data_IF_819178299703
#
_entry.id   IF_819178299703
#
_cell.length_a   1.000
_cell.length_b   1.000
_cell.length_c   1.000
_cell.angle_alpha   90.00
_cell.angle_beta   90.00
_cell.angle_gamma   90.00
#
_symmetry.space_group_name_H-M   'P 1'
#
loop_
_entity.id
_entity.type
_entity.pdbx_description
1 polymer ?
#
# COMPACT_ATOMS: atom_id res chain seq x y z
N UNK A 1 3.86 10.27 -25.65
CA UNK A 1 4.80 8.25 -25.09
C UNK A 1 4.55 8.27 -23.86
N UNK A 2 5.08 9.25 -23.43
CA UNK A 2 4.95 8.94 -21.69
C UNK A 2 3.74 9.08 -21.18
N UNK A 3 2.89 9.52 -21.59
CA UNK A 3 1.85 9.41 -20.71
C UNK A 3 0.74 8.32 -21.27
N UNK A 4 0.99 7.78 -21.80
CA UNK A 4 0.94 6.19 -22.39
C UNK A 4 1.24 5.57 -21.26
N UNK A 5 2.59 5.15 -21.06
CA UNK A 5 3.45 4.62 -20.28
C UNK A 5 3.02 4.77 -19.07
N UNK A 6 3.16 5.89 -19.07
CA UNK A 6 2.34 5.91 -16.97
C UNK A 6 1.15 5.64 -16.85
N UNK A 7 0.29 5.92 -18.17
CA UNK A 7 -1.54 5.28 -18.15
C UNK A 7 -1.19 3.87 -18.18
N UNK A 8 -0.44 2.97 -18.75
CA UNK A 8 -0.26 1.46 -18.30
C UNK A 8 0.16 1.01 -17.39
N UNK A 9 1.43 1.50 -16.59
CA UNK A 9 1.66 1.69 -15.32
C UNK A 9 0.75 1.56 -14.50
N UNK A 10 0.07 2.37 -14.18
CA UNK A 10 -1.10 2.84 -13.55
C UNK A 10 -2.42 1.90 -13.23
N UNK A 11 -2.41 2.03 -14.86
CA UNK A 11 -4.08 0.75 -14.92
C UNK A 11 -3.75 -0.36 -14.78
N UNK A 12 -2.56 -0.76 -14.57
CA UNK A 12 -1.97 -2.29 -14.00
C UNK A 12 -1.92 -2.05 -12.73
N UNK A 13 -1.30 -1.11 -12.22
CA UNK A 13 -1.07 -1.22 -10.49
C UNK A 13 -2.16 -0.64 -9.92
N UNK A 14 -3.12 0.01 -10.19
CA UNK A 14 -4.62 0.02 -9.84
C UNK A 14 -5.07 -1.07 -10.32
N UNK A 15 -5.19 -1.46 -11.25
CA UNK A 15 -5.69 -2.99 -11.69
C UNK A 15 -5.68 -4.15 -10.73
N UNK A 16 -4.14 -3.97 -9.81
CA UNK A 16 -4.14 -5.20 -9.28
C UNK A 16 -4.85 -4.71 -7.87
N UNK A 17 -5.20 -3.86 -7.34
CA UNK A 17 -5.56 -3.32 -6.24
C UNK A 17 -6.86 -3.33 -6.33
N UNK A 18 -7.51 -2.56 -7.13
CA UNK A 18 -9.18 -2.16 -7.68
C UNK A 18 -9.88 -2.94 -7.79
N UNK A 19 -11.07 -3.23 -7.45
CA UNK A 19 -11.96 -3.84 -8.14
C UNK A 19 -12.73 -3.21 -9.17
N UNK A 20 -13.29 -4.09 -10.47
CA UNK A 20 -13.77 -3.46 -11.46
C UNK A 20 -13.37 -1.95 -12.49
N UNK A 21 -12.33 -1.98 -12.07
CA UNK A 21 -11.65 -0.54 -12.58
C UNK A 21 -11.60 -0.42 -13.88
N UNK A 22 -11.97 0.80 -14.56
CA UNK A 22 -12.32 1.37 -16.02
C UNK A 22 -11.28 1.75 -15.71
N UNK A 23 -9.97 1.19 -17.12
CA UNK A 23 -9.50 2.15 -17.76
C UNK A 23 -9.71 2.91 -18.46
N UNK A 24 -10.51 3.38 -19.26
CA UNK A 24 -10.88 4.21 -20.09
C UNK A 24 -10.84 5.63 -19.35
N UNK A 25 -11.62 5.66 -18.18
CA UNK A 25 -11.83 7.36 -17.58
C UNK A 25 -10.08 6.98 -17.04
N UNK A 26 -9.59 6.55 -16.42
CA UNK A 26 -8.18 6.81 -16.01
C UNK A 26 -7.10 7.34 -17.01
N UNK A 27 -7.44 6.68 -18.36
CA UNK A 27 -6.45 7.17 -19.35
C UNK A 27 -7.12 8.53 -20.13
N UNK A 28 -8.45 9.01 -19.99
CA UNK A 28 -8.86 10.40 -20.19
C UNK A 28 -8.19 11.25 -19.02
N UNK A 29 -8.29 11.03 -17.79
CA UNK A 29 -7.95 11.40 -16.73
C UNK A 29 -6.49 12.33 -16.71
N UNK A 30 -5.25 10.88 -17.25
CA UNK A 30 -4.09 11.11 -17.05
C UNK A 30 -3.43 11.73 -18.02
N UNK A 31 -4.12 12.20 -19.30
CA UNK A 31 -4.38 12.71 -20.43
C UNK A 31 -4.14 14.37 -19.94
N UNK A 32 -4.92 14.75 -19.58
CA UNK A 32 -5.50 15.86 -18.69
C UNK A 32 -4.30 15.87 -17.63
N UNK A 33 -3.70 15.45 -16.79
CA UNK A 33 -2.66 15.81 -16.25
C UNK A 33 -3.07 15.75 -14.82
N UNK A 34 -4.51 15.96 -14.84
CA UNK A 34 -5.27 16.07 -13.39
C UNK A 34 -5.82 14.88 -13.21
N UNK A 35 -6.08 13.41 -12.45
CA UNK A 35 -6.96 12.05 -12.37
C UNK A 35 -7.54 12.19 -11.01
N UNK A 36 -8.59 12.56 -10.48
CA UNK A 36 -9.23 11.87 -9.12
C UNK A 36 -10.37 10.89 -9.13
N UNK A 37 -9.63 10.29 -8.37
CA UNK A 37 -10.87 8.64 -8.55
C UNK A 37 -11.46 8.63 -7.06
N UNK A 38 -12.84 8.05 -6.84
CA UNK A 38 -13.46 8.38 -5.59
C UNK A 38 -13.93 6.65 -5.44
N UNK A 39 -14.16 6.73 -3.86
CA UNK A 39 -15.13 5.45 -3.41
C UNK A 39 -14.63 4.16 -4.20
N UNK A 40 -13.70 3.77 -3.91
CA UNK A 40 -12.48 2.58 -4.52
C UNK A 40 -13.24 1.65 -3.87
N UNK A 41 -12.79 0.33 -4.06
CA UNK A 41 -13.29 -1.14 -3.67
C UNK A 41 -11.31 -1.67 -4.19
N UNK A 42 -11.41 -2.47 -2.67
CA UNK A 42 -10.16 -2.83 -2.82
C UNK A 42 -10.27 -4.43 -3.33
N UNK A 43 -9.53 -5.04 -4.51
CA UNK A 43 -9.42 -6.82 -4.47
C UNK A 43 -9.21 -7.62 -2.93
N UNK A 44 -10.41 -8.40 -2.86
CA UNK A 44 -9.98 -9.90 -1.72
C UNK A 44 -8.51 -10.05 -2.01
N UNK A 45 -7.54 -9.99 -3.08
CA UNK A 45 -6.39 -10.36 -3.34
C UNK A 45 -5.46 -9.33 -3.33
N UNK A 46 -5.87 -8.07 -2.30
CA UNK A 46 -4.91 -6.84 -2.56
C UNK A 46 -3.63 -7.18 -1.49
N UNK A 47 -3.64 -7.85 -0.62
CA UNK A 47 -2.85 -8.28 -0.04
C UNK A 47 -1.94 -9.80 -0.17
N UNK A 48 -2.70 -10.16 -1.06
CA UNK A 48 -1.71 -12.02 -1.86
C UNK A 48 -0.68 -11.80 -1.81
N UNK A 49 -0.06 -10.30 -2.08
CA UNK A 49 1.59 -10.07 -2.58
C UNK A 49 1.95 -10.25 -1.05
N UNK A 50 1.50 -9.73 -0.35
CA UNK A 50 2.80 -10.03 1.25
C UNK A 50 2.71 -11.56 1.61
N UNK A 51 2.20 -12.48 0.71
CA UNK A 51 1.89 -14.12 1.47
C UNK A 51 1.51 -13.92 2.53
N UNK A 52 0.63 -13.48 3.01
CA UNK A 52 -0.14 -13.30 4.28
C UNK A 52 -1.29 -14.40 4.44
N UNK A 53 -1.39 -15.20 5.30
CA UNK A 53 -2.74 -16.53 5.22
C UNK A 53 -3.75 -15.41 5.53
N UNK A 54 -4.13 -14.50 4.98
CA UNK A 54 -5.51 -13.40 5.45
C UNK A 54 -6.41 -13.45 4.26
N UNK A 55 -7.71 -13.46 4.20
CA UNK A 55 -8.58 -12.73 3.41
C UNK A 55 -9.45 -11.10 3.55
N UNK A 56 -9.20 -10.41 2.61
CA UNK A 56 -10.15 -9.21 3.04
C UNK A 56 -11.25 -9.47 2.76
N UNK A 57 -11.84 -9.19 3.77
CA UNK A 57 -13.29 -8.81 4.04
C UNK A 57 -13.67 -7.64 3.03
N UNK A 58 -14.03 -6.64 3.93
CA UNK A 58 -14.24 -5.75 2.95
C UNK A 58 -12.81 -4.11 2.90
N UNK A 59 -12.38 -4.37 1.94
CA UNK A 59 -11.26 -3.11 1.27
C UNK A 59 -12.45 -1.40 0.65
N UNK A 60 -11.99 -0.49 1.32
CA UNK A 60 -12.21 0.54 0.68
C UNK A 60 -10.94 1.41 1.12
N UNK A 61 -11.19 2.94 -0.50
CA UNK A 61 -10.10 3.58 -0.32
C UNK A 61 -11.41 4.80 -1.21
N UNK A 62 -11.07 5.60 -0.26
CA UNK A 62 -12.09 7.24 -0.41
C UNK A 62 -12.08 7.71 -1.79
N UNK A 63 -10.70 8.60 -1.38
CA UNK A 63 -10.22 9.12 -2.77
C UNK A 63 -8.46 8.67 -3.24
N UNK A 64 -8.68 8.94 -4.16
CA UNK A 64 -7.14 9.01 -5.11
C UNK A 64 -6.81 9.96 -6.14
N UNK A 65 -6.30 11.16 -5.75
CA UNK A 65 -5.94 12.19 -6.83
C UNK A 65 -4.41 12.35 -7.16
N UNK A 66 -4.05 11.82 -8.27
CA UNK A 66 -3.11 12.13 -8.86
C UNK A 66 -3.04 13.13 -9.89
N UNK A 67 -1.82 14.17 -9.60
CA UNK A 67 -1.54 15.76 -10.40
C UNK A 67 -0.21 15.36 -11.01
N UNK A 68 -0.43 15.09 -12.34
CA UNK A 68 1.04 15.15 -13.23
C UNK A 68 1.22 16.32 -14.64
N UNK A 69 2.26 17.60 -14.18
CA UNK A 69 2.35 18.60 -14.93
C UNK A 69 2.79 18.04 -15.80
N UNK A 70 2.43 17.47 -17.05
CA UNK A 70 2.68 17.17 -18.09
C UNK A 70 3.44 18.33 -19.12
N UNK A 71 3.03 19.67 -18.76
CA UNK A 71 3.63 20.61 -19.68
C UNK A 71 5.06 21.25 -19.05
N UNK A 72 4.84 20.56 -17.60
CA UNK A 72 6.27 21.47 -16.91
C UNK A 72 6.94 20.27 -15.67
N UNK A 73 6.64 18.96 -16.23
CA UNK A 73 7.86 17.90 -15.40
C UNK A 73 9.17 18.53 -14.54
N UNK A 74 9.50 19.37 -15.38
CA UNK A 74 11.29 19.50 -14.46
C UNK A 74 10.97 20.89 -13.98
N UNK A 75 9.50 21.64 -13.58
CA UNK A 75 9.44 22.41 -13.02
C UNK A 75 8.32 22.55 -11.64
N UNK A 76 7.37 21.77 -11.60
CA UNK A 76 6.26 21.18 -11.14
C UNK A 76 6.47 19.71 -10.52
N UNK A 77 6.06 19.77 -9.15
CA UNK A 77 6.32 17.81 -8.63
C UNK A 77 5.10 17.43 -9.21
N UNK A 78 5.43 16.09 -9.43
CA UNK A 78 3.79 15.01 -9.60
C UNK A 78 3.36 14.71 -7.80
N UNK A 79 2.14 14.78 -7.96
CA UNK A 79 1.60 14.70 -6.67
C UNK A 79 0.60 13.86 -6.39
N UNK A 80 0.84 12.79 -5.53
CA UNK A 80 -0.33 11.84 -5.56
C UNK A 80 -1.07 11.83 -3.94
N UNK A 81 -2.45 12.24 -3.74
CA UNK A 81 -2.92 12.38 -2.48
C UNK A 81 -3.85 11.12 -2.69
N UNK A 82 -3.89 9.50 -1.42
CA UNK A 82 -4.65 8.78 -1.10
C UNK A 82 -5.32 9.21 0.31
N UNK A 83 -6.77 9.37 0.08
CA UNK A 83 -7.40 9.33 1.90
C UNK A 83 -8.55 7.94 1.81
N UNK A 84 -8.50 7.91 3.04
CA UNK A 84 -9.52 7.30 3.74
C UNK A 84 -8.89 5.59 3.22
N UNK A 85 -8.17 4.92 3.47
CA UNK A 85 -7.71 3.99 3.21
C UNK A 85 -8.34 2.77 4.54
N UNK A 86 -9.06 1.95 4.08
CA UNK A 86 -9.55 1.28 4.90
C UNK A 86 -9.81 -0.28 4.53
N UNK A 87 -9.20 -0.98 5.65
CA UNK A 87 -8.96 -2.61 5.50
C UNK A 87 -9.62 -3.23 6.65
N UNK A 88 -10.77 -4.22 6.38
CA UNK A 88 -11.09 -5.37 7.09
C UNK A 88 -10.69 -6.40 6.96
N UNK A 89 -9.80 -7.59 7.39
CA UNK A 89 -9.48 -8.43 6.81
C UNK A 89 -9.32 -9.58 8.00
N UNK A 90 -9.75 -11.21 8.03
CA UNK A 90 -10.17 -11.97 8.62
C UNK A 90 -8.84 -13.45 8.55
N UNK A 91 -8.82 -14.02 9.52
CA UNK A 91 -7.89 -15.08 8.87
C UNK A 91 -8.71 -16.18 8.16
N UNK A 92 -7.31 -16.68 6.93
CA UNK A 92 -8.01 -17.57 5.90
C UNK A 92 -8.56 -18.95 7.01
N UNK A 93 -9.47 -19.25 7.29
CA UNK A 93 -10.34 -20.49 7.08
C UNK A 93 -10.21 -21.06 5.87
N UNK A 94 -9.75 -22.44 5.86
CA UNK A 94 -10.36 -23.80 4.90
C UNK A 94 -11.48 -23.28 4.44
N UNK A 95 -12.13 -22.15 4.37
CA UNK A 95 -13.50 -22.03 3.93
C UNK A 95 -13.19 -22.65 1.91
N UNK A 96 -13.68 -23.90 2.49
CA UNK A 96 -14.22 -24.53 1.09
C UNK A 96 -12.99 -24.09 -0.09
N UNK A 97 -11.72 -25.09 -0.02
CA UNK A 97 -11.16 -25.60 -1.02
C UNK A 97 -11.92 -25.27 -2.67
N UNK A 98 -12.12 -23.99 -3.12
CA UNK A 98 -12.43 -23.59 -4.62
C UNK A 98 -11.33 -24.00 -5.16
N UNK A 99 -11.16 -25.30 -6.11
CA UNK A 99 -9.94 -25.61 -6.91
C UNK A 99 -10.17 -24.03 -8.26
N UNK A 100 -11.15 -24.00 -8.44
CA UNK A 100 -10.91 -23.12 -9.72
C UNK A 100 -10.70 -21.91 -8.99
N UNK A 101 -10.92 -21.56 -7.89
CA UNK A 101 -10.14 -19.89 -7.59
C UNK A 101 -8.67 -19.88 -7.42
N UNK A 102 -8.28 -21.08 -6.58
CA UNK A 102 -7.19 -21.26 -6.54
C UNK A 102 -6.34 -21.35 -8.22
N UNK A 103 -6.77 -22.15 -8.81
CA UNK A 103 -6.21 -21.99 -10.16
C UNK A 103 -6.16 -20.68 -11.14
N UNK A 104 -7.45 -20.05 -10.58
CA UNK A 104 -7.53 -18.89 -11.14
C UNK A 104 -6.57 -17.66 -10.51
N UNK A 105 -6.21 -18.30 -9.09
CA UNK A 105 -4.92 -17.04 -8.56
C UNK A 105 -3.62 -17.59 -8.84
N UNK A 106 -3.78 -18.73 -8.49
CA UNK A 106 -2.15 -19.82 -9.18
C UNK A 106 -2.01 -18.79 -10.84
N UNK A 107 -2.96 -18.78 -11.71
CA UNK A 107 -3.06 -18.45 -13.42
C UNK A 107 -2.71 -16.96 -13.10
N UNK A 108 -3.38 -16.01 -12.33
CA UNK A 108 -3.42 -14.67 -12.18
C UNK A 108 -1.40 -14.32 -11.61
N UNK A 109 -1.38 -14.86 -10.64
CA UNK A 109 0.36 -14.94 -10.11
C UNK A 109 1.06 -15.46 -11.29
N UNK A 110 1.08 -16.27 -12.11
CA UNK A 110 2.15 -16.73 -13.21
C UNK A 110 1.74 -15.86 -14.34
N UNK A 111 0.59 -15.80 -14.73
CA UNK A 111 0.82 -14.86 -15.69
C UNK A 111 1.20 -13.05 -15.56
N UNK A 112 1.25 -12.70 -14.09
CA UNK A 112 1.95 -11.82 -13.49
C UNK A 112 3.50 -11.88 -13.95
N UNK A 113 3.96 -12.95 -13.25
CA UNK A 113 5.34 -13.36 -13.57
C UNK A 113 5.75 -12.93 -14.96
N UNK A 114 5.27 -13.56 -15.83
CA UNK A 114 5.28 -13.65 -17.77
C UNK A 114 5.24 -12.42 -18.04
N UNK A 115 3.85 -11.42 -17.83
CA UNK A 115 4.43 -10.53 -17.92
C UNK A 115 4.70 -9.44 -17.74
N UNK A 116 5.19 -9.46 -16.66
CA UNK A 116 6.44 -8.72 -16.06
C UNK A 116 8.24 -9.13 -16.74
N UNK A 117 8.07 -10.00 -17.14
CA UNK A 117 9.37 -10.74 -17.69
C UNK A 117 9.39 -10.51 -19.10
N UNK A 118 7.81 -9.96 -20.07
CA UNK A 118 7.74 -9.54 -21.24
C UNK A 118 7.89 -7.94 -21.35
N UNK A 119 7.45 -7.22 -20.46
CA UNK A 119 7.87 -5.66 -20.50
C UNK A 119 9.12 -5.90 -20.06
N UNK A 120 10.50 -6.47 -19.51
CA UNK A 120 11.57 -6.51 -19.26
C UNK A 120 12.22 -7.13 -20.87
N UNK A 121 11.35 -8.04 -21.82
CA UNK A 121 11.76 -7.82 -23.12
C UNK A 121 11.14 -6.72 -24.19
N UNK A 122 9.85 -5.73 -23.50
CA UNK A 122 9.64 -5.23 -24.47
C UNK A 122 10.50 -3.88 -24.40
N UNK A 123 10.84 -3.69 -23.47
CA UNK A 123 12.24 -2.81 -23.33
C UNK A 123 13.74 -3.23 -24.14
N UNK A 124 13.41 -4.92 -24.56
CA UNK A 124 14.57 -4.83 -25.56
C UNK A 124 14.71 -4.69 -26.86
N UNK A 125 12.98 -4.99 -27.51
CA UNK A 125 12.79 -5.21 -28.89
C UNK A 125 11.97 -3.86 -28.94
N UNK A 126 12.31 -2.68 -29.31
CA UNK A 126 12.10 -2.11 -30.08
C UNK A 126 12.74 -2.04 -31.72
N UNK A 127 11.56 -2.94 -32.10
CA UNK A 127 11.88 -3.36 -33.85
C UNK A 127 11.89 -2.19 -34.58
N UNK A 128 12.57 -1.66 -35.23
CA UNK A 128 12.62 -0.90 -36.34
C UNK A 128 13.23 0.63 -36.01
N UNK A 129 13.96 0.69 -34.31
CA UNK A 129 14.82 1.50 -34.38
C UNK A 129 16.10 1.47 -34.36
N UNK A 130 17.40 2.40 -35.26
CA UNK A 130 18.60 2.14 -35.33
C UNK A 130 19.17 2.51 -33.82
N UNK A 131 20.59 1.99 -33.93
CA UNK A 131 20.86 1.07 -32.35
C UNK A 131 20.83 2.75 -31.49
N UNK A 132 21.45 3.87 -32.34
CA UNK A 132 21.77 4.98 -31.96
C UNK A 132 20.40 5.56 -31.10
N UNK A 133 19.39 5.50 -31.86
CA UNK A 133 17.69 6.34 -31.42
C UNK A 133 17.62 5.15 -30.72
N UNK A 134 17.98 3.81 -30.34
CA UNK A 134 17.29 3.29 -29.06
C UNK A 134 17.69 3.82 -27.44
N UNK A 135 19.11 3.79 -27.92
CA UNK A 135 20.30 4.65 -26.76
C UNK A 135 19.74 5.97 -26.53
N UNK A 136 19.44 6.84 -27.57
CA UNK A 136 18.53 8.17 -26.68
C UNK A 136 17.30 7.96 -26.52
N UNK A 137 16.43 7.21 -26.87
CA UNK A 137 15.19 7.10 -26.36
C UNK A 137 15.48 6.39 -24.84
N UNK A 138 16.23 5.38 -24.43
CA UNK A 138 16.29 4.65 -23.45
C UNK A 138 16.82 6.08 -22.38
N UNK A 139 17.68 6.80 -22.93
CA UNK A 139 18.57 7.91 -21.87
C UNK A 139 17.06 9.24 -21.77
N UNK A 140 16.65 9.34 -22.80
CA UNK A 140 15.55 10.57 -22.15
C UNK A 140 14.36 9.99 -21.40
N UNK A 141 13.88 8.72 -21.67
CA UNK A 141 12.84 8.02 -21.01
C UNK A 141 13.30 8.08 -19.28
N UNK A 142 14.55 7.49 -19.36
CA UNK A 142 15.29 6.64 -17.74
C UNK A 142 15.61 8.38 -17.17
N UNK A 143 15.74 9.59 -17.72
CA UNK A 143 16.04 10.88 -17.21
C UNK A 143 15.03 11.37 -17.01
N UNK A 144 13.85 11.13 -17.68
CA UNK A 144 12.06 11.51 -17.05
C UNK A 144 11.60 11.23 -15.97
N UNK A 145 11.73 9.37 -16.15
CA UNK A 145 11.55 9.04 -15.23
C UNK A 145 12.32 9.00 -13.55
N UNK A 146 13.93 9.48 -13.58
CA UNK A 146 14.08 9.88 -12.88
C UNK A 146 13.98 11.18 -11.75
N UNK A 147 13.60 12.65 -13.21
CA UNK A 147 12.88 13.29 -12.61
C UNK A 147 11.54 13.39 -11.99
N UNK A 148 10.62 12.43 -12.39
CA UNK A 148 9.12 12.15 -12.13
C UNK A 148 9.30 11.53 -10.32
N UNK A 149 10.56 10.74 -10.29
CA UNK A 149 10.81 9.91 -8.62
C UNK A 149 11.22 11.30 -7.97
N UNK A 150 12.17 11.64 -8.44
CA UNK A 150 12.67 12.67 -7.47
C UNK A 150 11.87 13.40 -6.80
N UNK A 151 10.93 14.29 -7.54
CA UNK A 151 9.72 15.16 -7.18
C UNK A 151 8.29 14.69 -6.91
N UNK A 152 8.54 13.47 -6.74
CA UNK A 152 7.16 12.54 -6.66
C UNK A 152 6.87 12.97 -5.03
N UNK A 153 5.65 13.78 -4.75
CA UNK A 153 5.16 14.20 -3.49
C UNK A 153 3.77 13.25 -3.31
N UNK A 154 3.74 12.49 -2.00
CA UNK A 154 3.11 11.53 -1.77
C UNK A 154 2.71 11.94 -0.57
N UNK A 155 0.79 11.66 0.00
CA UNK A 155 0.64 11.84 0.84
C UNK A 155 -0.83 11.33 0.89
N UNK A 156 -0.99 10.42 2.30
CA UNK A 156 -1.28 9.45 2.79
C UNK A 156 -2.15 10.01 4.18
N UNK A 157 -3.74 9.88 3.84
CA UNK A 157 -4.52 10.24 4.88
C UNK A 157 -5.71 8.91 5.52
N UNK A 158 -5.75 9.03 6.86
CA UNK A 158 -6.67 8.43 7.15
C UNK A 158 -6.48 6.74 6.90
N UNK A 159 -5.47 5.78 7.10
CA UNK A 159 -4.62 4.77 6.88
C UNK A 159 -6.09 3.96 7.96
N UNK A 160 -6.60 3.01 8.10
CA UNK A 160 -7.02 2.31 9.10
C UNK A 160 -6.73 0.69 8.47
N UNK A 161 -6.30 0.09 9.24
CA UNK A 161 -5.76 -1.50 8.80
C UNK A 161 -6.77 -2.41 10.29
N UNK A 162 -7.61 -3.44 9.82
CA UNK A 162 -8.09 -3.84 10.96
C UNK A 162 -7.90 -5.52 10.65
N UNK A 163 -7.57 -6.17 11.20
CA UNK A 163 -7.74 -7.93 11.10
C UNK A 163 -8.37 -8.22 12.28
N UNK A 164 -9.33 -8.85 11.80
CA UNK A 164 -10.14 -9.37 13.40
C UNK A 164 -10.44 -10.93 13.26
N UNK A 165 -9.94 -11.48 14.01
CA UNK A 165 -10.22 -13.10 14.61
C UNK A 165 -11.06 -13.61 15.94
N UNK A 166 -11.66 -14.35 15.18
CA UNK A 166 -12.74 -15.41 16.41
C UNK A 166 -12.20 -16.68 16.56
N UNK A 167 -10.44 -17.04 15.63
CA UNK A 167 -10.80 -19.05 15.50
C UNK A 167 -9.37 -19.43 16.53
N UNK A 168 -8.30 -18.49 16.66
CA UNK A 168 -7.26 -18.84 16.70
C UNK A 168 -7.26 -18.86 18.54
N UNK A 169 -8.52 -18.01 18.54
CA UNK A 169 -8.78 -17.93 20.42
C UNK A 169 -10.36 -18.25 20.84
N UNK A 170 -10.80 -19.36 21.04
CA UNK A 170 -12.37 -19.97 21.09
C UNK A 170 -12.36 -19.03 22.12
N UNK A 171 -13.47 -18.48 21.82
CA UNK A 171 -14.44 -17.56 23.16
C UNK A 171 -13.86 -16.52 23.13
N UNK A 172 -12.64 -15.89 23.06
CA UNK A 172 -12.00 -14.72 23.02
C UNK A 172 -11.92 -14.11 21.59
N UNK A 173 -12.24 -13.65 20.82
CA UNK A 173 -12.20 -12.82 20.07
C UNK A 173 -11.57 -11.60 19.74
N UNK A 174 -10.58 -11.52 19.12
CA UNK A 174 -9.44 -10.43 18.91
C UNK A 174 -9.35 -9.59 17.84
N UNK A 175 -8.94 -8.38 18.00
CA UNK A 175 -8.95 -7.45 16.95
C UNK A 175 -7.81 -6.71 16.83
N UNK A 176 -6.43 -7.02 16.08
CA UNK A 176 -5.43 -5.84 15.56
C UNK A 176 -5.60 -5.12 14.56
N UNK A 177 -5.17 -4.02 14.59
CA UNK A 177 -5.33 -2.81 14.10
C UNK A 177 -4.15 -2.05 13.93
N UNK A 178 -3.90 -1.22 12.58
CA UNK A 178 -2.53 -0.13 12.44
C UNK A 178 -3.49 1.31 11.81
N UNK A 179 -3.48 2.26 12.51
CA UNK A 179 -3.85 3.16 12.17
C UNK A 179 -3.16 4.40 11.82
N UNK A 180 -2.97 4.92 10.93
CA UNK A 180 -2.15 6.42 10.62
C UNK A 180 -3.27 7.30 10.35
N UNK A 181 -2.95 8.65 10.63
CA UNK A 181 -3.47 9.81 10.73
C UNK A 181 -3.24 10.10 9.36
N UNK A 182 -1.53 10.54 9.52
CA UNK A 182 -0.92 10.95 8.11
C UNK A 182 0.38 10.45 8.00
N UNK A 183 0.66 10.10 6.53
CA UNK A 183 1.47 9.72 6.14
C UNK A 183 1.99 10.53 4.66
N UNK A 184 2.89 11.51 4.84
CA UNK A 184 3.44 12.45 3.82
C UNK A 184 4.86 12.03 3.18
N UNK A 185 5.81 12.08 2.41
CA UNK A 185 6.88 12.24 1.78
C UNK A 185 6.72 13.56 0.65
N UNK A 186 7.75 14.31 1.06
CA UNK A 186 8.48 15.25 -0.19
C UNK A 186 10.21 15.72 -0.10
N UNK A 187 10.05 15.55 -1.28
CA UNK A 187 11.60 16.28 -1.65
C UNK A 187 11.71 17.05 -1.34
N UNK A 188 13.20 17.14 -0.73
CA UNK A 188 13.39 18.85 0.25
C UNK A 188 15.27 18.71 -0.54
N UNK A 189 15.85 20.27 -0.16
CA UNK A 189 17.44 19.96 0.17
C UNK A 189 18.07 19.28 1.21
N UNK A 190 19.73 20.12 0.84
CA UNK A 190 20.43 18.93 1.82
C UNK A 190 19.91 20.04 3.56
N UNK A 191 19.14 21.00 3.33
CA UNK A 191 18.94 21.67 4.76
C UNK A 191 17.61 21.19 5.38
N UNK A 192 16.87 19.99 4.66
CA UNK A 192 15.36 19.26 4.66
C UNK A 192 14.70 20.35 4.22
N UNK A 193 14.57 21.65 3.78
CA UNK A 193 13.24 22.55 2.88
C UNK A 193 12.29 21.64 2.40
N UNK A 194 11.34 21.64 2.14
CA UNK A 194 10.38 21.34 0.75
C UNK A 194 11.05 22.32 -0.12
N UNK A 195 11.56 21.91 -0.92
CA UNK A 195 11.67 22.42 -2.23
C UNK A 195 12.06 21.35 -3.05
N UNK A 196 11.83 21.94 -5.09
CA UNK A 196 11.24 21.43 -5.70
C UNK A 196 13.27 21.39 -6.46
N UNK A 197 13.44 19.98 -6.91
CA UNK A 197 14.50 20.00 -7.22
C UNK A 197 15.20 20.01 -8.49
N UNK A 198 15.35 21.29 -8.84
CA UNK A 198 15.86 21.45 -10.42
C UNK A 198 17.01 20.68 -11.12
N UNK A 199 17.58 20.40 -9.85
CA UNK A 199 19.26 19.58 -10.65
C UNK A 199 19.35 18.06 -10.17
N UNK A 200 19.97 17.51 -11.33
CA UNK A 200 20.39 16.25 -11.44
C UNK A 200 21.75 16.36 -10.48
N UNK A 201 21.72 16.18 -8.92
CA UNK A 201 22.58 16.17 -8.16
C UNK A 201 22.94 14.52 -7.59
N UNK A 202 24.03 14.28 -7.64
CA UNK A 202 23.93 12.89 -7.76
C UNK A 202 23.45 12.01 -6.33
N UNK A 203 23.18 13.50 -5.43
CA UNK A 203 21.83 13.07 -4.08
C UNK A 203 20.89 13.63 -4.05
N UNK A 204 19.66 12.89 -4.04
CA UNK A 204 17.50 12.69 -3.43
C UNK A 204 18.09 12.73 -2.13
N UNK A 205 17.00 14.38 -1.56
CA UNK A 205 16.75 14.30 -0.51
C UNK A 205 15.20 13.78 -0.40
N UNK A 206 14.62 13.25 0.41
CA UNK A 206 13.54 13.14 0.87
C UNK A 206 12.92 13.15 1.95
N UNK A 207 11.88 13.94 2.85
CA UNK A 207 11.95 14.39 3.77
C UNK A 207 10.22 13.49 4.35
N UNK A 208 10.23 12.10 5.14
CA UNK A 208 8.84 12.02 5.14
C UNK A 208 8.36 12.53 6.43
N UNK A 209 7.06 12.52 6.67
CA UNK A 209 5.80 12.94 8.52
C UNK A 209 5.40 12.22 8.28
N UNK A 210 5.56 11.24 9.45
CA UNK A 210 4.14 10.31 10.30
C UNK A 210 3.13 11.16 11.29
N UNK A 211 2.50 10.68 11.23
CA UNK A 211 1.27 11.70 12.12
C UNK A 211 0.64 10.08 12.92
N UNK A 212 0.71 10.37 14.06
CA UNK A 212 0.00 9.38 14.98
C UNK A 212 -0.35 7.81 14.30
N UNK A 213 0.66 7.91 14.26
CA UNK A 213 1.41 6.06 13.95
C UNK A 213 0.74 5.23 15.39
N UNK A 214 -0.16 4.31 15.07
CA UNK A 214 -1.22 3.58 16.19
C UNK A 214 -0.92 1.97 15.83
N UNK A 215 -0.60 1.28 16.79
CA UNK A 215 -0.80 -0.14 16.41
C UNK A 215 -1.64 -0.70 17.89
N UNK A 216 -3.16 -1.16 17.62
CA UNK A 216 -3.91 -1.70 19.07
C UNK A 216 -4.08 -2.98 18.64
N UNK A 217 -4.02 -3.85 19.61
CA UNK A 217 -5.02 -5.33 19.82
C UNK A 217 -5.80 -5.01 21.21
N UNK A 218 -7.02 -4.95 20.34
CA UNK A 218 -8.42 -5.31 21.32
C UNK A 218 -9.01 -6.65 21.86
N UNK A 219 -8.54 -6.74 22.75
CA UNK A 219 -8.85 -8.07 23.29
C UNK A 219 -10.74 -8.20 23.54
N UNK A 220 -11.37 -9.50 23.40
CA UNK A 220 -12.63 -9.56 23.72
C UNK A 220 -13.66 -8.67 22.79
N UNK A 221 -13.30 -7.99 21.63
CA UNK A 221 -13.96 -7.41 20.31
C UNK A 221 -15.13 -7.68 19.98
N UNK A 222 -15.82 -6.95 19.98
CA UNK A 222 -16.67 -7.14 18.60
C UNK A 222 -16.36 -6.96 17.42
N UNK A 223 -16.38 -7.97 16.79
CA UNK A 223 -15.99 -7.77 15.08
C UNK A 223 -16.94 -7.12 14.31
N UNK A 224 -16.44 -6.51 13.43
CA UNK A 224 -17.20 -5.76 12.12
C UNK A 224 -17.48 -6.84 11.28
N UNK A 225 -16.46 -7.50 11.10
CA UNK A 225 -16.64 -9.10 10.12
C UNK A 225 -17.79 -10.04 10.79
N UNK A 226 -19.05 -10.44 9.71
CA UNK A 226 -19.25 -11.45 10.42
C UNK A 226 -18.71 -13.11 10.14
N UNK A 227 -17.80 -13.25 11.47
CA UNK A 227 -17.05 -14.45 11.65
C UNK A 227 -18.22 -15.46 11.87
N UNK A 228 -18.63 -16.32 10.80
CA UNK A 228 -19.01 -17.80 10.76
C UNK A 228 -20.84 -17.82 11.38
N UNK A 229 -21.49 -17.34 10.18
CA UNK A 229 -22.54 -18.47 9.48
C UNK A 229 -22.66 -18.02 7.85
N UNK A 230 -22.44 -18.86 7.56
CA UNK A 230 -22.54 -19.12 6.31
C UNK A 230 -23.18 -18.22 5.21
N UNK A 231 -22.67 -17.18 4.08
CA UNK A 231 -23.30 -16.82 2.94
C UNK A 231 -24.73 -16.66 2.90
N UNK A 232 -24.91 -15.63 4.59
CA UNK A 232 -26.48 -15.35 4.75
C UNK A 232 -26.31 -13.82 4.13
N UNK A 233 -26.58 -13.47 3.58
CA UNK A 233 -27.18 -11.97 3.29
C UNK A 233 -27.85 -11.24 3.99
N UNK A 234 -27.54 -10.64 5.09
CA UNK A 234 -28.80 -9.84 5.91
C UNK A 234 -28.07 -9.58 7.32
N UNK A 235 -26.76 -9.64 8.13
CA UNK A 235 -26.53 -9.45 9.34
C UNK A 235 -25.07 -8.78 9.49
N UNK A 236 -24.96 -8.35 8.11
CA UNK A 236 -23.37 -7.42 8.29
C UNK A 236 -23.87 -5.89 8.60
N UNK A 237 -23.25 -5.16 9.20
CA UNK A 237 -22.90 -3.95 8.74
C UNK A 237 -22.84 -3.71 7.72
N UNK A 238 -23.67 -2.43 7.07
CA UNK A 238 -24.19 -1.67 5.78
C UNK A 238 -22.83 -1.23 5.61
N UNK A 239 -21.91 -1.27 4.47
CA UNK A 239 -20.88 -0.89 3.90
C UNK A 239 -20.35 0.80 4.43
N UNK A 240 -21.65 1.57 4.24
CA UNK A 240 -21.14 2.91 4.60
C UNK A 240 -21.31 2.68 6.15
N UNK A 241 -22.24 2.16 7.10
CA UNK A 241 -22.05 2.03 8.41
C UNK A 241 -20.12 1.44 8.91
N UNK A 242 -19.80 0.17 8.37
CA UNK A 242 -18.02 -0.41 8.15
C UNK A 242 -17.43 0.78 8.24
N UNK A 243 -17.47 1.47 7.11
CA UNK A 243 -16.76 2.37 6.93
C UNK A 243 -16.63 3.55 8.06
N UNK A 244 -17.62 3.98 8.41
CA UNK A 244 -17.88 4.90 9.81
C UNK A 244 -17.16 4.49 10.89
N UNK A 245 -17.05 3.31 11.16
CA UNK A 245 -16.81 2.93 12.29
C UNK A 245 -15.32 2.87 12.08
N UNK A 246 -14.81 2.26 10.61
CA UNK A 246 -13.16 2.02 10.82
C UNK A 246 -12.91 3.79 10.67
N UNK A 247 -13.05 4.50 10.36
CA UNK A 247 -13.35 5.96 10.33
C UNK A 247 -12.70 6.59 11.26
N UNK A 248 -13.92 6.07 12.53
CA UNK A 248 -13.97 6.85 14.14
C UNK A 248 -12.85 5.98 14.59
N UNK A 249 -12.62 4.85 14.75
CA UNK A 249 -11.95 4.09 15.54
C UNK A 249 -10.02 4.82 15.30
N UNK A 250 -9.94 5.50 14.22
CA UNK A 250 -8.88 6.16 14.21
C UNK A 250 -8.48 7.25 15.05
N UNK A 251 -9.73 7.44 15.49
CA UNK A 251 -9.71 9.00 16.90
C UNK A 251 -10.48 8.08 17.78
N UNK A 252 -10.42 6.80 17.80
CA UNK A 252 -10.77 6.35 19.09
C UNK A 252 -9.56 6.46 20.56
N UNK A 253 -9.84 6.75 21.51
CA UNK A 253 -8.82 6.50 22.62
C UNK A 253 -9.16 5.51 23.47
N UNK A 254 -10.08 4.35 23.21
CA UNK A 254 -10.41 3.86 24.13
C UNK A 254 -9.48 2.11 23.18
N UNK A 255 -8.61 2.28 22.36
CA UNK A 255 -8.26 0.85 21.69
C UNK A 255 -6.87 0.89 23.01
N UNK A 256 -6.93 -0.62 23.47
CA UNK A 256 -5.67 -1.32 23.67
C UNK A 256 -4.75 -1.08 23.08
N UNK A 257 -4.05 -0.04 23.04
CA UNK A 257 -2.88 0.25 22.18
C UNK A 257 -1.87 -0.62 22.68
N UNK A 258 -0.71 -1.25 21.77
CA UNK A 258 -0.08 -1.49 21.84
C UNK A 258 1.65 -0.51 21.45
N UNK A 259 1.31 -0.22 20.78
CA UNK A 259 1.83 1.35 20.11
C UNK A 259 1.13 2.37 20.51
N UNK A 260 1.16 3.61 21.37
CA UNK A 260 0.80 4.79 21.67
C UNK A 260 0.39 5.38 20.43
N UNK A 261 -0.64 6.39 19.96
CA UNK A 261 0.02 7.01 18.45
C UNK A 261 1.53 8.12 18.69
N UNK A 262 2.40 7.61 17.71
CA UNK A 262 3.35 8.26 17.57
C UNK A 262 3.76 8.81 16.48
N UNK A 263 4.21 9.97 16.60
CA UNK A 263 4.38 10.66 15.35
C UNK A 263 5.97 11.10 15.12
N UNK A 264 5.99 11.31 14.15
CA UNK A 264 7.97 11.32 13.87
C UNK A 264 7.89 12.21 12.52
N UNK A 265 9.19 12.53 12.02
CA UNK A 265 9.86 12.73 10.61
C UNK A 265 10.91 11.83 10.23
N UNK A 266 11.30 11.45 9.25
CA UNK A 266 12.16 11.01 8.75
C UNK A 266 13.37 11.46 7.35
N UNK A 267 14.24 11.68 7.18
CA UNK A 267 14.79 12.09 6.19
C UNK A 267 15.60 11.08 5.95
N UNK A 268 15.19 10.80 4.27
CA UNK A 268 15.94 10.06 3.66
C UNK A 268 16.90 10.60 2.38
N UNK A 269 18.19 9.92 2.58
CA UNK A 269 19.45 10.58 1.74
C UNK A 269 19.22 9.62 0.78
N UNK A 270 19.64 9.58 -0.89
CA UNK A 270 19.56 8.18 -1.83
C UNK A 270 20.96 9.06 -2.82
N UNK A 271 21.77 8.19 -2.86
CA UNK A 271 22.57 8.29 -3.58
C UNK A 271 22.41 7.90 -5.12
N UNK A 272 22.67 8.12 -6.11
CA UNK A 272 22.58 7.78 -7.48
C UNK A 272 23.71 7.88 -8.28
N UNK A 273 24.85 7.76 -6.97
CA UNK A 273 26.13 8.11 -8.17
C UNK A 273 26.68 6.55 -8.36
N UNK A 274 25.84 5.42 -7.95
CA UNK A 274 26.32 3.46 -7.60
C UNK A 274 27.84 3.78 -7.22
N UNK A 275 28.19 4.86 -6.27
CA UNK A 275 29.73 4.88 -6.01
C UNK A 275 30.07 3.99 -4.53
N UNK A 276 30.82 2.97 -4.34
CA UNK A 276 30.90 2.06 -3.50
C UNK A 276 31.58 2.56 -2.52
N UNK A 277 32.02 3.67 -2.30
CA UNK A 277 32.91 4.44 -1.46
C UNK A 277 31.34 4.92 -0.34
N UNK A 278 30.31 5.55 -0.22
CA UNK A 278 29.30 5.46 0.56
C UNK A 278 27.96 5.01 1.12
N UNK A 279 27.34 4.49 1.32
CA UNK A 279 26.10 4.30 1.70
C UNK A 279 25.02 4.55 0.35
N UNK A 280 24.19 4.04 -0.25
CA UNK A 280 23.41 4.31 -1.61
C UNK A 280 22.17 5.14 -0.86
N UNK A 281 21.82 4.50 0.47
CA UNK A 281 20.57 4.97 1.30
C UNK A 281 21.03 5.64 2.45
N UNK A 282 21.13 6.44 3.44
CA UNK A 282 20.68 6.88 4.40
C UNK A 282 19.88 7.41 4.98
N UNK A 283 19.27 6.80 5.94
CA UNK A 283 18.36 7.19 6.73
C UNK A 283 18.10 8.06 7.95
N UNK A 284 17.35 8.99 8.41
CA UNK A 284 17.56 9.65 9.64
C UNK A 284 15.85 9.57 10.10
N UNK A 285 15.33 8.77 11.23
CA UNK A 285 14.68 9.08 12.04
C UNK A 285 14.64 9.87 12.89
N UNK A 286 12.95 10.72 13.52
CA UNK A 286 13.19 11.15 14.63
C UNK A 286 11.82 10.97 14.85
N UNK A 287 11.21 10.05 15.90
CA UNK A 287 10.15 9.89 16.47
C UNK A 287 9.85 10.66 18.15
N UNK A 288 8.97 11.00 18.12
CA UNK A 288 8.35 11.50 19.61
C UNK A 288 8.58 10.38 20.51
N UNK A 289 7.80 10.52 21.52
CA UNK A 289 8.15 9.44 22.66
C UNK A 289 7.07 7.82 22.35
N UNK A 290 8.27 7.02 22.25
CA UNK A 290 7.29 5.57 21.65
C UNK A 290 7.18 5.00 22.60
N UNK A 291 5.26 4.93 23.14
CA UNK A 291 5.17 4.41 23.85
C UNK A 291 4.34 2.57 23.72
N UNK A 292 5.09 2.05 24.28
CA UNK A 292 4.84 0.13 24.13
C UNK A 292 4.05 -0.08 25.38
N UNK A 293 2.73 -0.57 25.14
CA UNK A 293 2.13 -1.30 26.20
C UNK A 293 1.75 -2.31 25.92
N UNK A 294 1.44 -3.50 26.80
CA UNK A 294 1.09 -4.70 26.57
C UNK A 294 0.49 -5.43 27.90
N UNK A 295 -0.57 -5.52 27.60
CA UNK A 295 -1.60 -6.18 28.63
C UNK A 295 -1.72 -7.72 29.05
N UNK A 296 -2.04 -8.20 29.94
CA UNK A 296 -1.90 -9.96 30.08
C UNK A 296 -2.73 -10.38 29.38
N UNK A 297 -3.70 -10.22 29.08
CA UNK A 297 -4.71 -10.83 28.06
C UNK A 297 -4.16 -10.54 26.25
N UNK A 298 -3.91 -9.27 26.54
CA UNK A 298 -2.94 -9.46 25.08
C UNK A 298 -1.57 -9.91 24.77
N UNK A 299 -1.03 -10.02 25.88
CA UNK A 299 0.13 -11.28 26.19
C UNK A 299 -0.04 -12.66 25.71
N UNK A 300 -1.43 -13.05 26.21
CA UNK A 300 -1.92 -14.10 26.20
C UNK A 300 -2.15 -14.66 24.86
N UNK A 301 -3.06 -13.71 23.96
CA UNK A 301 -3.58 -13.89 22.88
C UNK A 301 -2.62 -13.63 21.68
N UNK A 302 -1.42 -13.14 22.16
CA UNK A 302 -0.25 -13.12 21.02
C UNK A 302 0.67 -14.74 21.32
N UNK A 303 0.66 -15.48 22.19
CA UNK A 303 0.94 -16.44 22.71
C UNK A 303 0.42 -17.65 21.72
N UNK A 304 -1.36 -17.32 21.53
CA UNK A 304 -1.52 -18.49 20.99
C UNK A 304 -1.82 -17.87 19.77
N UNK A 305 -1.49 -16.95 19.01
CA UNK A 305 -1.69 -16.62 17.65
C UNK A 305 0.11 -17.10 17.00
N UNK A 306 0.79 -16.79 17.79
CA UNK A 306 2.38 -17.69 17.43
C UNK A 306 2.03 -18.84 16.91
N UNK A 307 1.15 -20.04 18.29
CA UNK A 307 0.94 -21.01 17.63
C UNK A 307 -0.12 -21.39 17.02
N UNK A 308 -0.55 -20.95 16.49
CA UNK A 308 -1.58 -20.37 15.42
C UNK A 308 -1.21 -20.39 14.09
N UNK A 309 0.07 -19.53 13.84
CA UNK A 309 0.52 -19.37 12.89
C UNK A 309 1.68 -20.53 12.51
N UNK A 310 2.41 -20.71 13.11
CA UNK A 310 3.69 -21.78 12.53
C UNK A 310 2.52 -23.45 12.94
N UNK A 311 1.11 -23.44 13.27
CA UNK A 311 0.84 -24.55 12.80
C UNK A 311 0.01 -24.02 11.40
N UNK A 312 -0.14 -23.12 11.05
CA UNK A 312 -0.82 -22.99 9.53
C UNK A 312 0.58 -23.29 9.14
N UNK A 313 1.87 -22.38 9.18
CA UNK A 313 2.55 -22.56 8.09
C UNK A 313 3.28 -24.07 8.25
N UNK A 314 3.14 -24.83 9.51
CA UNK A 314 3.37 -25.95 9.09
C UNK A 314 2.76 -27.08 7.89
N UNK A 315 1.71 -27.07 7.99
CA UNK A 315 0.40 -27.41 7.15
C UNK A 315 0.27 -26.92 5.86
N UNK A 316 0.70 -25.46 5.46
CA UNK A 316 1.09 -25.05 4.23
C UNK A 316 2.55 -25.57 3.34
N UNK A 317 3.56 -26.16 4.19
CA UNK A 317 4.86 -26.91 3.57
C UNK A 317 4.71 -28.72 3.41
N UNK A 318 3.05 -29.27 3.61
CA UNK A 318 2.75 -30.82 3.53
C UNK A 318 2.26 -30.90 2.01
N UNK A 319 2.39 -29.75 1.48
CA UNK A 319 1.70 -30.22 0.54
C UNK A 319 2.42 -29.90 -1.03
#
# INVERSE_FOLDING_TARGET
>A
MLEGLVANLLNRFLGMYIKNFDAGQLNVGIWSGDVTLRNLELRREALDQLRLPLNVVEGYLGELTLSIPWSNLRGQPVRVLIQDVFLLSVPKEDATYDPEEEKRRQHAIKMEKLESAEILKEQQNTDGMSQEERLKNQSFTQSLTTAIIDNLQVEIKNVHFRYEDSIASPGHPFALGITIKELSAVSTDAEWKPTFIQSTSGTSHKLAVLEALAIYWNTDAELFGSCTKGYSEGMGLGRSELISRLRAAISEENHQFMLKPVSGRAGLEIDKTGRTDRPRIRARLLFDELGFVLDEEQYRDVLMLESALDMGLYQGTKR
#
